data_IF_306476716226
#
_entry.id   IF_306476716226
#
_cell.length_a   1.000
_cell.length_b   1.000
_cell.length_c   1.000
_cell.angle_alpha   90.00
_cell.angle_beta   90.00
_cell.angle_gamma   90.00
#
_symmetry.space_group_name_H-M   'P 1'
#
loop_
_entity.id
_entity.type
_entity.pdbx_description
1 polymer ?
#
# COMPACT_ATOMS: atom_id res chain seq x y z
N UNK A 1 8.67 -23.39 42.29
CA UNK A 1 8.31 -22.76 41.08
C UNK A 1 9.77 -21.47 41.25
N UNK A 2 10.58 -21.43 39.84
CA UNK A 2 11.72 -20.77 40.11
C UNK A 2 10.95 -19.32 39.84
N UNK A 3 11.54 -18.61 40.82
CA UNK A 3 11.42 -17.05 40.27
C UNK A 3 12.17 -16.16 39.33
N UNK A 4 11.76 -16.27 38.44
CA UNK A 4 12.82 -15.72 36.92
C UNK A 4 13.13 -14.90 37.52
N UNK A 5 14.56 -14.06 37.62
CA UNK A 5 15.15 -12.64 38.10
C UNK A 5 15.56 -11.79 36.82
N UNK A 6 15.31 -10.63 36.75
CA UNK A 6 15.72 -9.69 35.84
C UNK A 6 17.47 -9.58 35.83
N UNK A 7 18.06 -9.69 34.83
CA UNK A 7 19.39 -9.59 34.29
C UNK A 7 20.08 -8.31 34.88
N UNK A 8 19.30 -7.05 34.95
CA UNK A 8 19.83 -5.81 34.65
C UNK A 8 19.53 -5.17 36.20
N UNK A 9 18.65 -5.45 37.12
CA UNK A 9 18.65 -5.26 38.29
C UNK A 9 18.25 -6.35 39.37
N UNK A 10 18.26 -7.42 39.37
CA UNK A 10 18.12 -8.98 40.28
C UNK A 10 16.74 -8.91 40.73
N UNK A 11 15.79 -7.91 40.48
CA UNK A 11 14.19 -7.98 41.09
C UNK A 11 13.78 -9.27 40.66
N UNK A 12 12.92 -9.66 41.50
CA UNK A 12 11.40 -11.05 40.31
C UNK A 12 11.46 -10.38 39.65
N UNK A 13 10.98 -11.14 38.89
CA UNK A 13 10.09 -10.55 37.43
C UNK A 13 8.39 -11.37 37.52
N UNK A 14 7.70 -10.54 37.32
CA UNK A 14 6.20 -10.80 37.53
C UNK A 14 5.99 -11.93 36.28
N UNK A 15 5.64 -13.19 36.65
CA UNK A 15 4.93 -14.27 35.28
C UNK A 15 4.39 -13.88 34.46
N UNK A 16 4.86 -14.06 33.37
CA UNK A 16 4.41 -13.70 32.06
C UNK A 16 4.68 -11.96 31.56
N UNK A 17 5.67 -11.38 31.73
CA UNK A 17 5.90 -10.30 31.72
C UNK A 17 7.40 -10.15 31.08
N UNK A 18 7.68 -9.46 30.00
CA UNK A 18 9.08 -9.46 29.34
C UNK A 18 9.60 -8.24 29.52
N UNK A 19 8.97 -7.01 30.41
CA UNK A 19 9.75 -5.92 30.85
C UNK A 19 9.75 -6.08 32.14
N UNK A 20 10.92 -5.86 32.85
CA UNK A 20 10.84 -5.33 34.61
C UNK A 20 9.98 -4.01 34.69
N UNK A 21 9.46 -4.53 35.98
CA UNK A 21 8.39 -3.20 36.60
C UNK A 21 9.45 -1.92 36.91
N UNK A 22 10.52 -2.75 37.47
CA UNK A 22 11.07 -1.77 37.94
C UNK A 22 12.55 -0.63 37.10
N UNK A 23 12.89 -1.14 36.51
CA UNK A 23 13.86 -0.74 35.46
C UNK A 23 13.24 -0.66 33.86
N UNK A 24 12.59 -0.99 33.68
CA UNK A 24 11.79 -0.85 32.19
C UNK A 24 12.37 -1.52 31.37
N UNK A 25 13.74 -2.23 31.39
CA UNK A 25 14.58 -3.20 30.47
C UNK A 25 14.20 -4.71 30.19
N UNK A 26 14.38 -5.05 29.02
CA UNK A 26 13.76 -6.27 28.34
C UNK A 26 14.85 -7.24 29.60
N UNK A 27 13.80 -8.34 29.85
CA UNK A 27 13.91 -9.19 30.54
C UNK A 27 15.32 -10.00 30.47
N UNK A 28 14.81 -10.68 29.58
CA UNK A 28 16.00 -11.82 29.04
C UNK A 28 17.32 -10.89 28.55
N UNK A 29 17.12 -9.98 28.03
CA UNK A 29 18.41 -8.84 27.73
C UNK A 29 18.62 -7.58 27.81
N UNK A 30 19.02 -6.99 28.77
CA UNK A 30 19.24 -5.47 29.02
C UNK A 30 19.81 -4.54 28.11
N UNK A 31 20.89 -5.13 27.05
CA UNK A 31 21.58 -4.30 26.05
C UNK A 31 20.12 -4.11 24.98
N UNK A 32 19.56 -4.79 24.45
CA UNK A 32 18.08 -4.99 23.53
C UNK A 32 17.29 -3.65 23.74
N UNK A 33 16.81 -3.00 24.87
CA UNK A 33 16.57 -1.81 24.95
C UNK A 33 15.57 -2.03 26.39
N UNK A 34 14.72 -0.67 26.31
CA UNK A 34 13.46 -0.27 27.47
C UNK A 34 12.54 -0.11 26.59
N UNK A 35 12.04 -0.27 27.81
CA UNK A 35 9.88 -0.22 27.54
C UNK A 35 9.51 0.92 26.78
N UNK A 36 9.18 1.07 25.49
CA UNK A 36 8.65 2.07 24.73
C UNK A 36 7.39 2.72 25.88
N UNK A 37 7.79 4.19 25.98
CA UNK A 37 6.32 4.62 26.68
C UNK A 37 5.22 4.75 25.68
N UNK A 38 4.02 4.93 26.20
CA UNK A 38 2.98 4.51 26.06
C UNK A 38 2.38 5.47 24.95
N UNK A 39 2.90 6.79 25.12
CA UNK A 39 2.99 7.74 24.10
C UNK A 39 3.31 8.11 22.76
N UNK A 40 4.21 6.97 22.93
CA UNK A 40 5.17 6.72 21.43
C UNK A 40 4.62 5.73 20.49
N UNK A 41 4.17 4.80 21.45
CA UNK A 41 3.27 3.75 21.02
C UNK A 41 2.48 3.83 20.25
N UNK A 42 1.24 4.52 20.72
CA UNK A 42 0.10 5.57 20.41
C UNK A 42 0.31 6.15 19.58
N UNK A 43 1.35 7.33 19.10
CA UNK A 43 1.36 7.86 18.26
C UNK A 43 2.11 7.00 16.92
N UNK A 44 3.33 5.96 17.10
CA UNK A 44 3.49 5.43 15.84
C UNK A 44 2.30 4.75 15.43
N UNK A 45 1.50 4.12 16.24
CA UNK A 45 0.13 3.42 15.42
C UNK A 45 -0.41 3.89 14.63
N UNK A 46 -0.16 5.27 15.50
CA UNK A 46 -1.66 6.34 14.34
C UNK A 46 -1.35 6.87 13.24
N UNK A 47 0.72 7.43 13.57
CA UNK A 47 1.19 7.79 12.05
C UNK A 47 1.47 6.82 11.36
N UNK A 48 2.21 5.27 11.36
CA UNK A 48 2.13 4.32 10.46
C UNK A 48 0.98 4.67 9.33
N UNK A 49 -0.26 4.62 9.57
CA UNK A 49 -1.22 4.20 8.20
C UNK A 49 -1.26 5.60 7.57
N UNK A 50 -1.25 6.73 8.34
CA UNK A 50 -0.86 8.07 7.79
C UNK A 50 0.08 8.08 6.45
N UNK A 51 1.55 7.29 7.08
CA UNK A 51 2.90 7.51 6.00
C UNK A 51 2.17 6.07 5.38
N UNK A 52 1.89 5.50 5.17
CA UNK A 52 1.48 4.19 4.11
C UNK A 52 0.27 4.83 3.35
N UNK A 53 -0.24 5.33 3.91
CA UNK A 53 -1.62 6.53 3.09
C UNK A 53 -1.20 7.04 1.91
N UNK A 54 -0.31 7.49 2.36
CA UNK A 54 0.56 8.95 1.39
C UNK A 54 1.57 8.65 0.71
N UNK A 55 2.25 7.43 1.33
CA UNK A 55 3.32 6.98 0.33
C UNK A 55 2.75 5.91 -0.81
N UNK A 56 1.57 5.35 -0.77
CA UNK A 56 0.52 4.72 -1.81
C UNK A 56 0.69 6.14 -2.42
N UNK A 57 -0.37 7.09 -2.20
CA UNK A 57 -0.81 8.16 -3.01
C UNK A 57 -0.22 8.69 -3.73
N UNK A 58 1.61 8.85 -3.33
CA UNK A 58 2.71 9.47 -4.15
C UNK A 58 2.49 8.54 -5.11
N UNK A 59 2.87 6.88 -4.83
CA UNK A 59 3.26 6.37 -6.18
C UNK A 59 1.78 5.72 -7.06
N UNK A 60 1.22 5.73 -7.02
CA UNK A 60 0.10 5.71 -7.48
C UNK A 60 -0.20 7.22 -8.14
N UNK A 61 0.14 8.47 -7.76
CA UNK A 61 0.11 9.72 -8.90
C UNK A 61 1.54 9.68 -9.84
N UNK A 62 2.52 9.50 -9.61
CA UNK A 62 3.42 9.36 -10.22
C UNK A 62 3.14 7.81 -11.70
N UNK A 63 2.99 7.12 -10.85
CA UNK A 63 1.86 5.83 -11.86
C UNK A 63 1.73 6.13 -12.94
N UNK A 64 0.55 6.91 -12.42
CA UNK A 64 -0.89 7.73 -13.45
C UNK A 64 0.14 9.09 -14.52
N UNK A 65 1.01 9.60 -13.80
CA UNK A 65 1.33 10.33 -14.70
C UNK A 65 2.60 9.96 -15.68
N UNK A 66 3.06 8.67 -15.11
CA UNK A 66 4.07 8.09 -16.40
C UNK A 66 2.96 7.40 -17.35
N UNK A 67 1.70 7.28 -17.22
CA UNK A 67 0.82 5.67 -18.19
C UNK A 67 1.17 4.64 -17.78
N UNK A 68 2.25 4.56 -16.88
CA UNK A 68 2.88 3.21 -16.81
C UNK A 68 2.33 2.43 -14.70
N UNK A 69 1.72 1.44 -14.80
CA UNK A 69 1.61 1.23 -13.17
C UNK A 69 2.51 0.09 -13.12
N UNK A 70 3.29 -0.35 -11.87
CA UNK A 70 4.14 -1.33 -11.76
C UNK A 70 4.18 -2.39 -12.40
N UNK A 71 2.40 -2.99 -12.39
CA UNK A 71 2.17 -4.11 -13.02
C UNK A 71 2.47 -3.94 -14.45
N UNK A 72 1.90 -2.47 -15.44
CA UNK A 72 2.41 -3.04 -16.78
C UNK A 72 3.78 -2.55 -16.69
N UNK A 73 4.68 -1.61 -15.56
CA UNK A 73 6.22 -2.17 -16.02
C UNK A 73 6.62 -3.22 -15.75
N UNK A 74 6.41 -4.29 -15.09
CA UNK A 74 6.89 -5.56 -15.01
C UNK A 74 6.50 -6.23 -16.14
N UNK A 75 5.09 -5.94 -16.87
CA UNK A 75 4.45 -6.95 -17.76
C UNK A 75 5.37 -6.31 -19.08
N UNK A 76 5.80 -5.15 -18.88
CA UNK A 76 6.43 -4.53 -20.66
C UNK A 76 4.90 -4.04 -21.25
N UNK A 77 4.04 -3.50 -20.57
CA UNK A 77 2.99 -2.68 -21.01
C UNK A 77 3.14 -1.04 -20.75
N UNK A 78 2.34 -0.62 -21.57
CA UNK A 78 2.10 1.12 -21.16
C UNK A 78 1.02 2.00 -21.74
N UNK A 79 0.55 2.56 -20.95
CA UNK A 79 -1.44 3.21 -21.59
C UNK A 79 -0.94 4.40 -22.71
N UNK A 80 -1.59 4.51 -23.48
CA UNK A 80 -1.31 5.64 -24.31
C UNK A 80 -2.55 5.94 -25.09
N UNK A 81 -2.92 7.31 -24.99
CA UNK A 81 -3.88 7.91 -25.90
C UNK A 81 -3.83 7.23 -27.30
N UNK A 82 -5.42 7.14 -28.05
CA UNK A 82 -5.66 7.07 -29.45
C UNK A 82 -4.54 7.46 -30.21
N UNK A 83 -4.12 8.69 -29.97
CA UNK A 83 -3.15 9.90 -30.30
C UNK A 83 -2.02 9.76 -30.18
N UNK A 84 -1.89 8.59 -29.61
CA UNK A 84 0.14 8.00 -29.27
C UNK A 84 0.72 9.06 -28.11
N UNK A 85 -0.23 10.13 -27.54
CA UNK A 85 0.25 10.81 -26.87
C UNK A 85 0.22 9.99 -25.48
N UNK A 86 1.03 10.85 -24.40
CA UNK A 86 0.90 10.35 -23.17
C UNK A 86 -0.60 10.58 -22.48
N UNK A 87 -0.98 9.54 -21.68
CA UNK A 87 -2.59 9.85 -20.69
C UNK A 87 -1.99 10.96 -19.86
N UNK A 88 -3.09 11.96 -19.76
CA UNK A 88 -2.69 12.74 -18.71
C UNK A 88 -3.15 12.37 -17.84
N UNK A 89 -3.54 13.94 -15.96
CA UNK A 89 -3.68 13.61 -15.38
C UNK A 89 -5.33 13.41 -15.18
N UNK A 90 -6.23 13.99 -16.10
CA UNK A 90 -7.17 13.67 -16.14
C UNK A 90 -8.01 12.76 -16.79
N UNK A 91 -7.00 12.24 -17.96
CA UNK A 91 -7.67 10.98 -18.64
C UNK A 91 -7.69 9.58 -17.61
N UNK A 92 -6.66 9.81 -16.80
CA UNK A 92 -6.35 9.13 -15.76
C UNK A 92 -7.27 8.59 -14.10
N UNK A 93 -7.87 10.11 -14.42
CA UNK A 93 -8.68 10.15 -13.02
C UNK A 93 -10.59 9.86 -14.13
N UNK A 94 -10.43 10.10 -15.28
CA UNK A 94 -11.95 9.62 -15.99
C UNK A 94 -11.64 8.40 -16.09
N UNK A 95 -10.52 8.09 -16.20
CA UNK A 95 -10.36 5.76 -16.21
C UNK A 95 -10.95 5.52 -14.67
N UNK A 96 -9.83 6.15 -14.14
CA UNK A 96 -10.15 5.19 -12.65
C UNK A 96 -11.49 5.76 -12.09
N UNK A 97 -12.34 6.91 -11.91
CA UNK A 97 -13.39 7.12 -11.31
C UNK A 97 -14.70 7.06 -12.35
N UNK A 98 -14.68 6.74 -13.48
CA UNK A 98 -16.13 6.63 -14.50
C UNK A 98 -15.41 5.10 -14.79
N UNK A 99 -14.86 4.68 -15.43
CA UNK A 99 -14.53 3.68 -15.93
C UNK A 99 -14.52 2.56 -15.28
N UNK A 100 -13.73 2.46 -13.85
CA UNK A 100 -13.72 1.56 -13.10
C UNK A 100 -14.89 1.36 -11.99
N UNK A 101 -14.97 2.67 -11.79
CA UNK A 101 -17.14 2.39 -11.43
C UNK A 101 -17.98 1.87 -12.01
N UNK A 102 -17.91 2.12 -12.87
CA UNK A 102 -19.00 1.64 -14.15
C UNK A 102 -18.37 0.18 -14.01
N UNK A 103 -17.37 0.10 -14.19
CA UNK A 103 -16.80 -1.88 -14.79
C UNK A 103 -17.56 -2.48 -13.85
N UNK A 104 -17.10 -1.96 -12.41
CA UNK A 104 -17.32 -2.88 -10.94
C UNK A 104 -18.91 -2.14 -10.68
N UNK A 105 -19.39 -1.66 -10.91
CA UNK A 105 -21.16 -1.56 -10.83
C UNK A 105 -21.96 -2.44 -11.41
N UNK A 106 -21.36 -2.90 -12.81
CA UNK A 106 -22.05 -3.67 -13.78
C UNK A 106 -20.72 -5.06 -13.38
N UNK A 107 -21.14 -5.50 -11.89
CA UNK A 107 -20.14 -6.68 -11.37
C UNK A 107 -18.86 -7.12 -12.39
N UNK A 108 -18.11 -6.04 -12.59
CA UNK A 108 -17.28 -6.14 -13.31
C UNK A 108 -16.71 -6.79 -14.73
N UNK A 109 -18.53 -6.82 -15.37
CA UNK A 109 -17.87 -7.18 -16.78
C UNK A 109 -17.31 -6.79 -17.79
N UNK A 110 -17.45 -4.93 -17.48
CA UNK A 110 -16.66 -3.77 -18.31
C UNK A 110 -14.91 -4.53 -18.38
N UNK A 111 -14.50 -4.77 -17.02
CA UNK A 111 -13.05 -5.62 -17.49
C UNK A 111 -13.07 -6.68 -18.69
N UNK A 112 -14.07 -7.70 -18.18
CA UNK A 112 -14.28 -8.78 -19.20
C UNK A 112 -14.45 -8.42 -20.96
N UNK A 113 -14.88 -7.21 -20.90
CA UNK A 113 -15.41 -6.86 -22.59
C UNK A 113 -13.67 -6.74 -23.14
N UNK A 114 -12.83 -6.79 -22.46
CA UNK A 114 -11.58 -6.55 -23.54
C UNK A 114 -11.46 -7.88 -24.35
N UNK A 115 -12.15 -8.85 -23.96
CA UNK A 115 -12.07 -10.41 -24.18
C UNK A 115 -12.92 -10.33 -25.84
N UNK A 116 -14.19 -9.43 -25.60
CA UNK A 116 -14.61 -9.40 -26.84
C UNK A 116 -13.93 -7.86 -28.00
N UNK A 117 -13.70 -7.01 -27.44
CA UNK A 117 -13.06 -6.36 -28.20
C UNK A 117 -11.88 -6.36 -29.06
N UNK A 118 -11.93 -6.26 -30.34
CA UNK A 118 -10.95 -6.19 -31.13
C UNK A 118 -9.55 -5.35 -30.77
N UNK A 119 -9.31 -4.11 -30.22
CA UNK A 119 -8.73 -3.74 -30.12
C UNK A 119 -8.19 -4.24 -28.13
N UNK A 120 -8.50 -5.45 -27.85
CA UNK A 120 -9.24 -5.54 -26.03
C UNK A 120 -8.48 -4.10 -25.11
N UNK A 121 -9.77 -3.21 -25.91
CA UNK A 121 -9.96 -2.67 -24.27
C UNK A 121 -11.07 -2.68 -23.87
N UNK A 122 -11.20 -2.72 -22.67
CA UNK A 122 -12.06 -2.18 -21.06
C UNK A 122 -12.97 -1.52 -21.47
N UNK A 123 -13.86 -1.29 -20.65
CA UNK A 123 -15.25 -0.05 -20.90
C UNK A 123 -14.16 0.81 -20.24
N UNK A 124 -13.24 0.81 -19.19
CA UNK A 124 -12.34 2.28 -18.91
C UNK A 124 -11.65 2.76 -19.75
N UNK A 125 -10.94 1.85 -20.51
CA UNK A 125 -9.96 2.16 -21.54
C UNK A 125 -11.00 2.69 -22.77
N UNK A 126 -12.03 2.22 -23.35
CA UNK A 126 -12.78 2.74 -23.72
C UNK A 126 -13.62 4.42 -23.58
N UNK A 127 -13.79 4.12 -22.27
CA UNK A 127 -14.40 5.79 -21.58
C UNK A 127 -13.32 7.02 -21.39
N UNK A 128 -11.80 6.19 -20.90
CA UNK A 128 -10.60 7.37 -21.16
C UNK A 128 -10.05 7.63 -22.44
N UNK A 129 -10.76 6.77 -23.82
CA UNK A 129 -9.86 7.03 -24.68
C UNK A 129 -8.11 6.83 -24.75
N UNK A 130 -8.53 5.09 -24.15
CA UNK A 130 -6.74 4.98 -23.79
C UNK A 130 -6.99 3.67 -24.91
N UNK A 131 -5.51 3.31 -25.20
CA UNK A 131 -4.88 1.70 -25.59
C UNK A 131 -3.87 1.44 -24.62
N UNK A 132 -3.89 -0.16 -24.36
CA UNK A 132 -2.08 -0.55 -24.01
C UNK A 132 -1.71 -1.34 -25.02
N UNK A 133 -0.67 -0.49 -24.93
CA UNK A 133 0.74 -1.38 -26.08
C UNK A 133 1.72 -2.01 -25.18
N UNK A 134 2.13 -2.80 -25.82
CA UNK A 134 3.64 -3.46 -25.56
C UNK A 134 4.98 -2.66 -26.22
N UNK A 135 5.39 -2.47 -24.80
CA UNK A 135 6.86 -1.82 -24.78
C UNK A 135 8.13 -2.57 -25.68
#
# INVERSE_FOLDING_TARGET
MNDEKCKNCEKTLVPGTYFCSHCDSFAENPKLGKKAGLFKRWLANNLDPFIYLFTLSIAMWISWSKGNTPAHSLLGMKIVKKDGTKPGFGTMLLRELVGKTASILFFGIGYYWAVFDADRRAWHDRIAGTIVVEK
#
